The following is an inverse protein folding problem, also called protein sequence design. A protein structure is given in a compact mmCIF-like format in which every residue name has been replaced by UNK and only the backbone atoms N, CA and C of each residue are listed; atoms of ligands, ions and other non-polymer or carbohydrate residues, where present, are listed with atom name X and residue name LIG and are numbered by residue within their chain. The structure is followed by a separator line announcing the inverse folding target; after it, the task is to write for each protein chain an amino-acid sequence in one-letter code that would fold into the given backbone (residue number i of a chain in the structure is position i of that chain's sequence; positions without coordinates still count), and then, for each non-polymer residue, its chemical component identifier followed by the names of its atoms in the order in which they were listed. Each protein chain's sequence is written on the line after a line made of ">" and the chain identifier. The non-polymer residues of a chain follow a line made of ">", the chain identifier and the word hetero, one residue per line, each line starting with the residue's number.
data_IF_380081894638
#
_entry.id   IF_380081894638
#
_cell.length_a   1.000
_cell.length_b   1.000
_cell.length_c   1.000
_cell.angle_alpha   90.00
_cell.angle_beta   90.00
_cell.angle_gamma   90.00
#
_symmetry.space_group_name_H-M   'P 1'
#
loop_
_entity.id
_entity.type
_entity.pdbx_description
1 polymer ?
#
# COMPACT_ATOMS: atom_id res chain seq x y z
N UNK A 1 -19.28 69.55 25.79
CA UNK A 1 -18.90 68.43 25.61
C UNK A 1 -19.12 67.25 26.30
N UNK A 2 -20.03 66.75 24.95
CA UNK A 2 -20.18 65.14 25.65
C UNK A 2 -20.03 64.15 24.35
N UNK A 3 -18.96 63.58 25.47
CA UNK A 3 -18.51 61.74 24.63
C UNK A 3 -19.54 60.70 25.47
N UNK A 4 -20.71 60.77 24.46
CA UNK A 4 -21.47 59.79 24.93
C UNK A 4 -20.77 58.35 24.70
N UNK A 5 -20.79 57.24 25.29
CA UNK A 5 -19.95 56.06 25.70
C UNK A 5 -20.79 55.15 24.53
N UNK A 6 -20.38 54.82 23.54
CA UNK A 6 -21.48 53.93 22.40
C UNK A 6 -20.87 52.57 22.99
N UNK A 7 -21.43 52.33 23.97
CA UNK A 7 -20.88 50.55 24.63
C UNK A 7 -22.20 49.87 24.58
N UNK A 8 -21.83 48.82 23.40
CA UNK A 8 -23.05 48.00 23.16
C UNK A 8 -23.23 46.75 24.37
N UNK A 9 -24.48 47.13 24.96
CA UNK A 9 -24.86 45.89 26.11
C UNK A 9 -24.84 44.71 25.61
N UNK A 10 -24.08 44.10 25.65
CA UNK A 10 -24.43 42.81 25.52
C UNK A 10 -25.08 41.84 26.09
N UNK A 11 -26.78 41.30 26.54
CA UNK A 11 -27.24 40.64 27.33
C UNK A 11 -26.95 39.47 27.17
N UNK A 12 -26.68 38.34 28.18
CA UNK A 12 -26.29 37.02 28.21
C UNK A 12 -25.54 36.57 29.24
N UNK A 13 -25.69 35.21 30.09
CA UNK A 13 -25.08 34.41 30.71
C UNK A 13 -23.57 34.37 30.11
N UNK A 14 -22.35 34.66 30.56
CA UNK A 14 -21.38 33.30 29.76
C UNK A 14 -21.33 32.12 30.48
N UNK A 15 -20.56 31.39 29.77
CA UNK A 15 -20.96 29.85 29.81
C UNK A 15 -19.40 29.23 31.18
N UNK A 16 -18.73 30.47 30.96
CA UNK A 16 -17.72 30.32 32.15
C UNK A 16 -17.88 30.94 33.66
N UNK A 17 -19.17 31.06 33.96
CA UNK A 17 -19.10 31.73 35.35
C UNK A 17 -18.55 33.26 35.53
N UNK A 18 -17.82 33.35 34.20
CA UNK A 18 -16.73 34.97 34.81
C UNK A 18 -17.28 35.83 33.77
N UNK A 19 -17.94 37.14 34.36
CA UNK A 19 -18.18 38.06 33.34
C UNK A 19 -17.48 38.88 32.58
N UNK A 20 -17.98 38.99 31.29
CA UNK A 20 -17.43 39.64 30.10
C UNK A 20 -17.22 40.87 30.25
N UNK A 21 -16.15 40.94 29.97
CA UNK A 21 -15.60 42.46 30.54
C UNK A 21 -16.51 43.19 29.27
N UNK A 22 -16.74 44.61 29.75
CA UNK A 22 -17.63 45.68 28.91
C UNK A 22 -17.34 46.32 27.88
N UNK A 23 -15.51 45.41 27.60
CA UNK A 23 -14.92 46.25 26.53
C UNK A 23 -14.43 45.19 26.10
N UNK A 24 -14.77 43.87 25.90
CA UNK A 24 -14.02 42.87 25.15
C UNK A 24 -14.67 42.80 23.87
N UNK A 25 -14.03 43.69 23.04
CA UNK A 25 -14.20 43.26 21.26
C UNK A 25 -14.11 41.92 20.80
N UNK A 26 -15.46 41.22 20.45
CA UNK A 26 -15.51 39.96 19.46
C UNK A 26 -14.63 39.55 18.95
N UNK A 27 -13.29 38.48 19.33
CA UNK A 27 -12.54 37.72 18.19
C UNK A 27 -12.23 38.04 17.06
N UNK A 28 -13.66 37.82 16.41
CA UNK A 28 -13.78 37.96 14.81
C UNK A 28 -13.78 39.59 14.52
N UNK A 29 -14.04 40.50 15.16
CA UNK A 29 -13.86 42.16 14.47
C UNK A 29 -12.40 42.44 14.57
N UNK A 30 -11.41 41.69 14.92
CA UNK A 30 -10.08 41.71 14.69
C UNK A 30 -9.47 41.21 12.94
N UNK A 31 -10.18 40.83 13.00
CA UNK A 31 -9.66 40.08 11.62
C UNK A 31 -10.04 41.09 10.39
N UNK A 32 -8.54 41.86 10.30
CA UNK A 32 -8.23 42.31 9.25
C UNK A 32 -8.39 44.34 8.82
N UNK A 33 -7.63 45.15 9.68
CA UNK A 33 -7.17 46.28 8.93
C UNK A 33 -5.65 45.60 8.35
N UNK A 34 -5.80 45.63 6.98
CA UNK A 34 -3.87 45.53 6.85
C UNK A 34 -3.99 44.40 5.70
N UNK A 35 -4.33 43.91 4.65
CA UNK A 35 -3.99 43.37 3.68
C UNK A 35 -5.06 43.35 2.48
N UNK A 36 -4.42 44.02 1.13
CA UNK A 36 -4.94 44.99 -0.05
C UNK A 36 -6.10 43.72 -1.01
N UNK A 37 -6.43 42.60 -0.42
CA UNK A 37 -7.42 42.12 -1.22
C UNK A 37 -8.76 41.58 -0.60
N UNK A 38 -9.56 41.51 -1.70
CA UNK A 38 -10.96 41.56 -1.06
C UNK A 38 -11.27 39.89 -0.73
N UNK A 39 -12.80 40.18 0.33
CA UNK A 39 -12.85 39.41 0.88
C UNK A 39 -13.04 37.91 -0.40
N UNK A 40 -13.63 38.23 -1.51
CA UNK A 40 -13.72 37.00 -2.73
C UNK A 40 -12.14 36.79 -3.28
N UNK A 41 -11.29 37.41 -3.39
CA UNK A 41 -10.34 37.28 -4.19
C UNK A 41 -9.34 36.61 -3.52
N UNK A 42 -9.49 36.21 -1.75
CA UNK A 42 -9.03 35.14 -1.12
C UNK A 42 -9.55 33.88 -1.19
N UNK A 43 -11.15 33.74 -1.44
CA UNK A 43 -11.54 32.58 -1.57
C UNK A 43 -11.49 32.33 -3.24
N UNK A 44 -11.18 33.05 -3.84
CA UNK A 44 -10.31 32.75 -5.62
C UNK A 44 -9.16 31.84 -5.22
N UNK A 45 -8.17 32.63 -4.57
CA UNK A 45 -6.80 32.20 -4.50
C UNK A 45 -7.21 31.09 -3.73
N UNK A 46 -7.85 30.41 -2.75
CA UNK A 46 -7.68 29.29 -2.19
C UNK A 46 -8.22 28.28 -2.99
N UNK A 47 -9.80 28.72 -3.93
CA UNK A 47 -10.05 27.91 -4.89
C UNK A 47 -8.83 27.55 -5.96
N UNK A 48 -8.17 28.01 -6.28
CA UNK A 48 -7.08 28.04 -7.47
C UNK A 48 -5.89 27.43 -7.19
N UNK A 49 -5.63 27.04 -6.23
CA UNK A 49 -4.64 26.45 -5.18
C UNK A 49 -5.23 25.22 -4.55
N UNK A 50 -6.40 24.89 -4.40
CA UNK A 50 -6.67 23.52 -4.27
C UNK A 50 -6.87 22.80 -5.90
N UNK A 51 -7.27 23.48 -6.57
CA UNK A 51 -7.36 22.86 -7.78
C UNK A 51 -5.84 23.08 -8.48
N UNK A 52 -4.76 23.48 -8.31
CA UNK A 52 -3.43 22.98 -8.46
C UNK A 52 -3.26 21.71 -7.60
N UNK A 53 -2.95 21.55 -6.34
CA UNK A 53 -2.62 20.48 -5.74
C UNK A 53 -3.58 19.68 -6.30
N UNK A 54 -4.55 19.25 -6.52
CA UNK A 54 -5.62 18.31 -6.95
C UNK A 54 -5.41 17.74 -8.02
N UNK A 55 -4.55 18.57 -9.42
CA UNK A 55 -3.87 17.92 -10.48
C UNK A 55 -2.92 17.86 -10.08
N UNK A 56 -1.34 18.13 -9.37
CA UNK A 56 -0.11 17.61 -8.84
C UNK A 56 -0.49 16.21 -8.09
N UNK A 57 -1.27 15.80 -7.39
CA UNK A 57 -1.58 14.95 -6.78
C UNK A 57 -2.26 13.75 -7.96
N UNK A 58 -3.18 14.18 -9.26
CA UNK A 58 -3.43 13.63 -10.09
C UNK A 58 -1.79 12.47 -10.32
N UNK A 59 -0.91 14.02 -11.15
CA UNK A 59 0.26 13.49 -11.79
C UNK A 59 0.94 12.58 -10.83
N UNK A 60 1.00 12.66 -9.99
CA UNK A 60 1.83 11.92 -8.60
C UNK A 60 1.04 10.12 -8.53
N UNK A 61 -0.14 10.47 -8.83
CA UNK A 61 -0.84 9.39 -8.69
C UNK A 61 -0.89 8.79 -9.96
N UNK A 62 -0.37 9.05 -11.02
CA UNK A 62 -0.30 8.40 -12.36
C UNK A 62 0.92 7.82 -12.52
N UNK A 63 1.88 8.92 -12.10
CA UNK A 63 3.19 8.00 -12.14
C UNK A 63 3.73 7.07 -10.92
N UNK A 64 3.37 7.04 -9.68
CA UNK A 64 3.19 6.06 -9.31
C UNK A 64 2.22 4.76 -9.39
N UNK A 65 1.20 4.95 -9.94
CA UNK A 65 0.86 3.62 -10.73
C UNK A 65 1.65 3.02 -12.09
N UNK A 66 2.17 3.82 -12.67
CA UNK A 66 3.14 3.00 -13.54
C UNK A 66 4.65 2.39 -12.83
N UNK A 67 4.97 3.15 -12.18
CA UNK A 67 6.09 2.38 -11.33
C UNK A 67 5.54 1.27 -10.88
N UNK A 68 4.23 1.27 -10.30
CA UNK A 68 3.92 -0.28 -9.24
C UNK A 68 4.13 -1.36 -10.71
N UNK A 69 3.47 -1.05 -11.74
CA UNK A 69 3.12 -1.41 -12.69
C UNK A 69 3.95 -2.44 -13.39
N UNK A 70 5.17 -1.73 -13.48
CA UNK A 70 6.13 -1.52 -13.97
C UNK A 70 7.45 -3.14 -13.03
N UNK A 71 6.93 -2.45 -11.74
CA UNK A 71 7.44 -3.28 -10.76
C UNK A 71 6.91 -4.69 -11.03
N UNK A 72 5.40 -4.80 -10.95
CA UNK A 72 4.52 -6.11 -11.23
C UNK A 72 4.70 -6.97 -12.43
N UNK A 73 5.61 -5.88 -13.73
CA UNK A 73 5.56 -6.87 -14.88
C UNK A 73 7.25 -7.55 -14.73
N UNK A 74 7.97 -6.89 -13.92
CA UNK A 74 9.64 -7.20 -13.47
C UNK A 74 9.17 -8.48 -12.75
N UNK A 75 8.86 -8.61 -11.56
CA UNK A 75 8.25 -9.66 -10.90
C UNK A 75 8.06 -11.13 -11.43
N UNK A 76 6.19 -11.42 -12.63
CA UNK A 76 6.32 -11.70 -13.34
C UNK A 76 6.76 -12.46 -14.53
N UNK A 77 7.84 -11.74 -14.88
CA UNK A 77 8.90 -12.00 -15.82
C UNK A 77 10.16 -12.86 -14.89
N UNK A 78 10.37 -12.49 -13.48
CA UNK A 78 11.53 -13.12 -12.68
C UNK A 78 10.68 -14.87 -12.40
N UNK A 79 9.37 -14.86 -12.27
CA UNK A 79 8.80 -16.04 -11.90
C UNK A 79 8.91 -17.01 -12.85
N UNK A 80 8.30 -16.48 -14.32
CA UNK A 80 8.04 -17.26 -15.39
C UNK A 80 9.61 -17.75 -15.70
N UNK A 81 10.79 -16.86 -15.67
CA UNK A 81 11.90 -17.32 -15.97
C UNK A 81 13.08 -18.71 -14.97
N UNK A 82 12.17 -17.99 -13.18
CA UNK A 82 12.15 -19.21 -12.53
C UNK A 82 11.66 -21.05 -12.79
N UNK A 83 10.25 -20.86 -13.14
CA UNK A 83 9.37 -21.61 -13.77
C UNK A 83 10.07 -22.69 -14.39
N UNK A 84 10.17 -21.71 -15.43
CA UNK A 84 11.23 -22.22 -16.67
C UNK A 84 12.54 -23.09 -16.65
N UNK A 85 12.96 -22.38 -15.90
CA UNK A 85 14.49 -23.12 -15.04
C UNK A 85 13.91 -24.74 -14.38
N UNK A 86 13.41 -24.65 -13.38
CA UNK A 86 12.79 -25.53 -12.78
C UNK A 86 12.38 -26.69 -13.65
N UNK A 87 11.24 -26.28 -14.46
CA UNK A 87 10.81 -27.34 -15.73
C UNK A 87 12.00 -27.98 -16.65
N UNK A 88 12.70 -27.27 -16.95
CA UNK A 88 13.84 -27.74 -17.71
C UNK A 88 14.58 -28.59 -16.98
N UNK A 89 15.00 -28.42 -15.33
CA UNK A 89 15.91 -28.95 -14.27
C UNK A 89 15.04 -30.52 -14.24
N UNK A 90 13.45 -30.30 -14.18
CA UNK A 90 12.74 -31.43 -13.79
C UNK A 90 12.72 -32.63 -15.02
N UNK A 91 12.66 -31.75 -16.62
CA UNK A 91 13.15 -32.33 -17.16
C UNK A 91 14.30 -33.22 -17.69
N UNK A 92 15.55 -32.59 -17.69
CA UNK A 92 16.50 -33.33 -17.31
C UNK A 92 16.73 -34.54 -16.37
N UNK A 93 16.24 -34.18 -15.43
CA UNK A 93 16.20 -35.27 -13.70
C UNK A 93 15.35 -36.61 -14.99
N UNK A 94 14.36 -36.53 -14.77
CA UNK A 94 13.31 -37.72 -15.57
C UNK A 94 14.04 -37.91 -16.68
N UNK A 95 14.98 -37.73 -18.13
CA UNK A 95 15.50 -37.81 -18.86
C UNK A 95 16.77 -38.60 -18.71
N UNK A 96 17.55 -38.02 -17.68
CA UNK A 96 18.73 -38.77 -17.04
C UNK A 96 18.75 -39.78 -15.88
N UNK A 97 17.25 -40.07 -15.57
CA UNK A 97 16.47 -41.19 -15.01
C UNK A 97 16.64 -42.30 -15.87
N UNK A 98 15.80 -42.17 -17.13
CA UNK A 98 15.70 -43.17 -17.67
C UNK A 98 14.85 -44.20 -17.51
N UNK A 99 15.08 -45.71 -18.38
CA UNK A 99 14.04 -46.41 -17.59
C UNK A 99 14.20 -47.23 -16.38
N UNK A 100 14.91 -46.48 -15.58
CA UNK A 100 15.60 -46.85 -14.39
C UNK A 100 14.65 -46.65 -13.03
N UNK A 101 13.79 -45.67 -13.83
CA UNK A 101 12.45 -45.25 -12.21
C UNK A 101 11.51 -46.56 -12.11
N UNK A 102 11.90 -47.42 -11.04
CA UNK A 102 11.75 -48.38 -10.91
C UNK A 102 10.37 -48.17 -9.65
N UNK A 103 9.07 -47.91 -10.73
CA UNK A 103 7.79 -47.36 -9.86
C UNK A 103 7.29 -48.34 -8.48
N UNK A 104 8.32 -48.57 -7.51
CA UNK A 104 8.17 -49.66 -5.98
C UNK A 104 6.56 -49.01 -5.97
N UNK A 105 6.06 -49.83 -5.77
CA UNK A 105 4.30 -49.41 -4.50
C UNK A 105 4.96 -48.36 -3.24
N UNK A 106 4.14 -47.07 -3.57
CA UNK A 106 4.08 -46.26 -2.58
C UNK A 106 4.17 -46.33 -1.26
N UNK A 107 3.57 -47.65 -1.04
CA UNK A 107 3.45 -47.88 0.77
C UNK A 107 4.19 -48.79 1.31
N UNK A 108 5.15 -48.94 -0.08
CA UNK A 108 6.08 -50.00 0.54
C UNK A 108 7.55 -49.16 0.52
N UNK A 109 7.81 -48.15 -0.50
CA UNK A 109 8.68 -46.56 -0.33
C UNK A 109 8.90 -46.06 1.16
N UNK A 110 7.15 -45.90 1.45
CA UNK A 110 7.05 -45.41 2.53
C UNK A 110 7.91 -46.04 4.61
N UNK A 111 7.40 -47.11 4.06
CA UNK A 111 8.02 -48.43 5.37
C UNK A 111 9.52 -48.41 5.13
N UNK A 112 10.73 -48.19 4.04
CA UNK A 112 11.54 -48.07 4.10
C UNK A 112 12.69 -47.01 4.86
N UNK A 113 13.63 -47.40 5.65
CA UNK A 113 14.61 -46.48 6.05
C UNK A 113 14.99 -45.38 4.94
N UNK A 114 15.67 -43.93 5.69
CA UNK A 114 15.40 -42.88 4.56
C UNK A 114 16.59 -43.12 3.98
N UNK A 115 18.16 -43.90 4.46
CA UNK A 115 19.02 -44.45 4.04
C UNK A 115 18.83 -45.81 2.50
N UNK A 116 18.21 -45.97 2.74
CA UNK A 116 17.38 -47.09 2.02
C UNK A 116 16.69 -46.43 0.78
N UNK A 117 15.90 -45.68 1.24
CA UNK A 117 15.18 -44.74 -0.03
C UNK A 117 16.22 -43.99 -1.05
N UNK A 118 16.79 -43.07 -0.46
CA UNK A 118 17.91 -42.67 -1.18
C UNK A 118 18.75 -43.89 -2.25
N UNK A 119 19.30 -44.82 -1.69
CA UNK A 119 19.57 -46.25 -2.37
C UNK A 119 19.00 -46.15 -3.80
N UNK A 120 17.69 -45.98 -3.67
CA UNK A 120 16.90 -47.01 -4.59
C UNK A 120 15.97 -46.15 -5.64
N UNK A 121 16.43 -44.99 -5.42
CA UNK A 121 16.17 -43.60 -6.60
C UNK A 121 17.25 -42.52 -7.03
N UNK A 122 18.18 -42.83 -7.64
CA UNK A 122 18.89 -41.97 -8.77
C UNK A 122 18.58 -40.32 -8.83
N UNK A 123 17.30 -40.18 -8.02
CA UNK A 123 16.43 -39.20 -8.34
C UNK A 123 16.23 -38.19 -6.29
N UNK A 124 16.23 -37.11 -6.45
CA UNK A 124 15.96 -36.23 -5.49
C UNK A 124 14.83 -36.77 -4.92
N UNK A 125 14.33 -36.90 -3.50
CA UNK A 125 13.55 -37.65 -2.69
C UNK A 125 11.87 -36.46 -2.64
N UNK A 126 12.70 -35.39 -3.07
CA UNK A 126 11.13 -34.66 -3.69
C UNK A 126 10.63 -34.91 -5.09
N UNK A 127 11.19 -35.32 -6.14
CA UNK A 127 11.05 -36.08 -7.42
C UNK A 127 10.00 -37.33 -7.13
N UNK A 128 10.82 -38.34 -6.72
CA UNK A 128 10.45 -39.39 -5.98
C UNK A 128 8.84 -39.31 -5.52
N UNK A 129 8.75 -38.33 -4.33
CA UNK A 129 7.57 -38.05 -3.83
C UNK A 129 6.24 -37.10 -5.05
N UNK A 130 6.85 -36.32 -5.95
CA UNK A 130 5.94 -36.52 -7.28
C UNK A 130 5.38 -37.31 -8.49
N UNK A 131 6.16 -37.78 -8.83
CA UNK A 131 6.22 -39.10 -9.15
C UNK A 131 5.21 -40.32 -8.64
N UNK A 132 5.35 -40.48 -7.37
CA UNK A 132 4.89 -41.32 -6.86
C UNK A 132 3.11 -41.12 -6.38
N UNK A 133 2.97 -39.87 -6.52
CA UNK A 133 1.64 -39.18 -6.04
C UNK A 133 0.99 -39.13 -7.56
N UNK A 134 1.23 -39.39 -8.47
CA UNK A 134 0.28 -39.09 -9.63
C UNK A 134 -0.27 -40.91 -10.15
N UNK A 135 0.25 -41.98 -9.44
CA UNK A 135 -0.12 -42.94 -9.21
C UNK A 135 -0.95 -43.38 -8.30
#
# INVERSE_FOLDING_TARGET
>A
MTSASDGLSIKGTPLSGRPWKKESRPRRALSKSGGGNTAEERSRQKWEEAQALKNEMKEISAEAKEVIKRAKERQIERNRKIKARRAKKEANEIKSAGNDVVLVNNKKVAKMSKKARRKLTKVTPEMASILMRKH
#
